data_IF_632295047282
#
_entry.id   IF_632295047282
#
_cell.length_a   1.000
_cell.length_b   1.000
_cell.length_c   1.000
_cell.angle_alpha   90.00
_cell.angle_beta   90.00
_cell.angle_gamma   90.00
#
_symmetry.space_group_name_H-M   'P 1'
#
loop_
_entity.id
_entity.type
_entity.pdbx_description
1 polymer ?
#
# COMPACT_ATOMS: atom_id res chain seq x y z
N UNK A 1 23.73 12.11 -14.68
CA UNK A 1 24.28 11.35 -14.33
C UNK A 1 24.23 9.66 -14.19
N UNK A 2 25.34 8.93 -13.62
CA UNK A 2 25.22 7.50 -13.98
C UNK A 2 24.28 6.86 -13.38
N UNK A 3 23.90 7.58 -12.10
CA UNK A 3 22.69 6.98 -11.14
C UNK A 3 21.32 6.65 -11.60
N UNK A 4 21.16 7.71 -12.47
CA UNK A 4 19.95 8.25 -13.36
C UNK A 4 19.76 7.10 -13.96
N UNK A 5 20.80 6.76 -15.10
CA UNK A 5 20.31 5.80 -15.86
C UNK A 5 20.27 4.27 -15.89
N UNK A 6 20.97 3.47 -14.32
CA UNK A 6 20.99 2.91 -13.95
C UNK A 6 19.81 2.48 -13.24
N UNK A 7 19.26 3.50 -12.73
CA UNK A 7 17.71 3.43 -11.71
C UNK A 7 16.35 3.16 -12.94
N UNK A 8 16.65 4.17 -14.00
CA UNK A 8 16.10 4.29 -15.05
C UNK A 8 15.60 2.49 -15.53
N UNK A 9 17.27 2.02 -15.61
CA UNK A 9 17.06 0.19 -16.20
C UNK A 9 16.64 -0.58 -15.17
N UNK A 10 16.80 -0.07 -14.28
CA UNK A 10 16.22 -1.14 -13.02
C UNK A 10 14.94 -0.91 -13.46
N UNK A 11 14.45 0.04 -12.95
CA UNK A 11 12.46 -0.08 -13.13
C UNK A 11 12.20 -0.12 -14.29
N UNK A 12 12.91 -0.45 -15.72
CA UNK A 12 12.51 -0.66 -16.79
C UNK A 12 12.46 -2.76 -17.00
N UNK A 13 13.51 -3.41 -16.25
CA UNK A 13 13.17 -4.40 -16.11
C UNK A 13 12.53 -5.01 -15.32
N UNK A 14 11.85 -4.10 -14.20
CA UNK A 14 10.79 -4.71 -13.44
C UNK A 14 9.61 -4.37 -14.06
N UNK A 15 9.37 -3.39 -14.45
CA UNK A 15 8.15 -3.14 -15.43
C UNK A 15 7.86 -4.18 -16.34
N UNK A 16 9.37 -4.78 -17.11
CA UNK A 16 9.15 -5.96 -17.72
C UNK A 16 8.78 -7.22 -17.60
N UNK A 17 9.28 -7.29 -16.55
CA UNK A 17 8.94 -8.36 -15.30
C UNK A 17 7.37 -8.67 -15.47
N UNK A 18 7.20 -7.20 -14.56
CA UNK A 18 5.36 -7.12 -14.26
C UNK A 18 4.40 -7.51 -15.49
N UNK A 19 5.38 -7.00 -16.30
CA UNK A 19 4.12 -7.22 -17.53
C UNK A 19 4.26 -8.36 -18.20
N UNK A 20 5.35 -9.23 -18.34
CA UNK A 20 5.33 -10.76 -18.53
C UNK A 20 4.89 -11.27 -17.71
N UNK A 21 4.37 -11.24 -16.30
CA UNK A 21 3.74 -11.99 -15.47
C UNK A 21 2.20 -11.70 -15.45
N UNK A 22 2.01 -10.64 -16.45
CA UNK A 22 0.53 -10.15 -16.47
C UNK A 22 0.14 -9.14 -15.12
N UNK A 23 1.01 -8.85 -14.75
CA UNK A 23 0.44 -8.31 -13.23
C UNK A 23 -0.21 -6.79 -14.00
N UNK A 24 0.36 -6.02 -15.21
CA UNK A 24 -0.10 -4.95 -15.41
C UNK A 24 -0.90 -4.67 -16.06
N UNK A 25 -1.98 -5.76 -16.24
CA UNK A 25 -3.31 -5.99 -17.29
C UNK A 25 -4.75 -5.22 -16.30
N UNK A 26 -4.76 -4.46 -17.54
CA UNK A 26 -6.31 -3.56 -16.92
C UNK A 26 -7.28 -4.64 -16.50
N UNK A 27 -7.71 -6.17 -16.87
CA UNK A 27 -7.87 -6.84 -16.81
C UNK A 27 -8.30 -7.83 -15.04
N UNK A 28 -7.09 -7.49 -15.07
CA UNK A 28 -6.73 -8.41 -13.23
C UNK A 28 -6.84 -6.80 -12.31
N UNK A 29 -7.25 -5.82 -12.32
CA UNK A 29 -7.32 -4.67 -12.39
C UNK A 29 -8.49 -4.43 -11.60
N UNK A 30 -8.78 -4.92 -9.87
CA UNK A 30 -10.23 -4.34 -8.94
C UNK A 30 -10.65 -3.39 -9.21
N UNK A 31 -11.98 -2.56 -9.36
CA UNK A 31 -12.32 -1.48 -9.02
C UNK A 31 -12.17 -1.11 -7.52
N UNK A 32 -11.60 0.37 -7.76
CA UNK A 32 -11.73 0.63 -6.25
C UNK A 32 -13.43 1.24 -5.61
N UNK A 33 -13.93 0.61 -4.58
CA UNK A 33 -15.28 1.06 -4.21
C UNK A 33 -15.42 2.15 -3.77
N UNK A 34 -16.76 2.54 -3.86
CA UNK A 34 -16.99 3.93 -3.94
C UNK A 34 -17.13 4.31 -2.66
N UNK A 35 -17.59 3.38 -1.68
CA UNK A 35 -18.04 3.91 0.02
C UNK A 35 -17.36 2.76 0.45
N UNK A 36 -16.19 2.42 0.77
CA UNK A 36 -15.42 1.59 1.48
C UNK A 36 -15.96 1.62 3.23
N UNK A 37 -15.84 0.55 3.53
CA UNK A 37 -16.60 0.55 4.84
C UNK A 37 -15.14 0.25 6.17
N UNK A 38 -13.80 -0.32 5.65
CA UNK A 38 -13.09 -0.57 6.13
C UNK A 38 -12.05 -0.69 5.15
N UNK A 39 -10.64 0.68 5.80
CA UNK A 39 -9.42 0.63 4.89
C UNK A 39 -8.08 0.37 5.56
N UNK A 40 -7.45 -0.49 5.56
CA UNK A 40 -6.45 -0.89 5.94
C UNK A 40 -5.70 0.23 5.81
N UNK A 41 -4.68 0.53 6.52
CA UNK A 41 -3.50 1.40 6.39
C UNK A 41 -2.45 1.05 7.01
N UNK A 42 -1.18 0.63 6.02
CA UNK A 42 -0.14 -0.17 6.17
C UNK A 42 1.10 1.59 6.11
N UNK A 43 1.30 1.64 7.94
CA UNK A 43 2.22 2.53 7.85
C UNK A 43 3.00 2.73 9.51
N UNK A 44 4.09 3.11 9.74
CA UNK A 44 4.69 3.27 10.61
C UNK A 44 3.37 4.41 11.97
N UNK A 45 3.19 3.65 13.13
CA UNK A 45 2.12 4.39 13.75
C UNK A 45 2.74 5.76 14.32
N UNK A 46 3.94 6.02 14.60
CA UNK A 46 4.96 7.23 14.73
C UNK A 46 4.94 8.36 13.73
N UNK A 47 4.09 8.01 12.34
CA UNK A 47 4.56 8.74 11.19
C UNK A 47 3.67 10.11 11.44
N UNK A 48 3.75 10.74 11.07
CA UNK A 48 3.04 12.19 10.73
C UNK A 48 1.77 11.84 9.84
N UNK A 49 2.14 11.14 8.63
CA UNK A 49 1.07 10.50 7.77
C UNK A 49 -0.08 9.82 8.05
N UNK A 50 0.12 8.82 9.32
CA UNK A 50 -0.90 8.32 9.86
C UNK A 50 -2.24 9.51 10.45
N UNK A 51 -1.67 10.27 11.21
CA UNK A 51 -2.35 11.44 11.94
C UNK A 51 -2.98 12.41 10.52
N UNK A 52 -2.21 12.62 9.69
CA UNK A 52 -3.07 13.65 7.87
C UNK A 52 -4.21 12.70 7.69
N UNK A 53 -4.14 10.93 7.30
CA UNK A 53 -4.96 10.32 7.51
C UNK A 53 -5.94 9.99 7.86
N UNK A 54 -5.81 9.71 9.26
CA UNK A 54 -7.02 10.24 10.11
C UNK A 54 -7.66 10.96 9.90
N UNK A 55 -7.08 11.98 10.35
CA UNK A 55 -7.78 13.63 10.34
C UNK A 55 -8.87 13.83 8.95
N UNK A 56 -8.31 13.42 7.71
CA UNK A 56 -8.83 13.66 6.52
C UNK A 56 -10.11 12.56 6.62
N UNK A 57 -9.69 11.13 7.03
CA UNK A 57 -10.52 10.83 6.71
C UNK A 57 -12.15 10.93 7.71
N UNK A 58 -11.65 11.48 8.99
CA UNK A 58 -12.82 11.81 9.71
C UNK A 58 -13.54 12.48 9.63
N UNK A 59 -12.97 13.47 8.68
CA UNK A 59 -13.72 14.38 7.85
C UNK A 59 -14.52 14.58 6.94
N UNK A 60 -14.29 13.41 6.03
CA UNK A 60 -14.61 13.10 4.48
C UNK A 60 -15.41 11.59 4.56
N UNK A 61 -15.22 11.07 5.53
CA UNK A 61 -16.02 9.56 5.76
C UNK A 61 -15.89 9.35 7.24
N UNK A 62 -17.02 9.89 7.94
CA UNK A 62 -16.95 9.42 9.70
C UNK A 62 -17.03 8.26 9.87
N UNK A 63 -18.09 7.36 8.95
CA UNK A 63 -18.29 5.87 8.95
C UNK A 63 -17.24 4.93 8.63
N UNK A 64 -16.28 5.98 7.71
CA UNK A 64 -14.91 4.71 7.79
C UNK A 64 -14.26 3.75 9.06
N UNK A 65 -13.91 3.02 8.96
CA UNK A 65 -13.37 2.07 9.86
C UNK A 65 -11.98 2.09 9.70
N UNK A 66 -11.20 2.53 10.16
CA UNK A 66 -9.45 2.44 9.37
C UNK A 66 -8.46 1.57 10.18
N UNK A 67 -8.21 0.47 9.55
CA UNK A 67 -7.58 -0.30 10.74
C UNK A 67 -5.87 -0.16 9.86
N UNK A 68 -4.98 0.25 11.52
CA UNK A 68 -3.65 0.33 11.16
C UNK A 68 -2.99 -1.08 11.17
N UNK A 69 -2.14 -1.83 10.57
CA UNK A 69 -1.56 -2.33 10.40
C UNK A 69 0.47 -1.90 10.55
N UNK A 70 1.30 -1.90 11.74
CA UNK A 70 2.20 -1.14 11.84
C UNK A 70 2.95 -1.86 11.23
N UNK A 71 4.31 -1.15 10.58
CA UNK A 71 5.54 -1.29 9.37
C UNK A 71 6.10 -0.04 9.51
N UNK A 72 7.24 -1.04 9.22
CA UNK A 72 8.38 0.19 9.06
C UNK A 72 8.38 -0.07 7.04
N UNK A 73 8.07 1.52 6.77
CA UNK A 73 8.27 1.94 5.63
C UNK A 73 9.22 3.18 5.34
N UNK A 74 9.78 2.82 5.92
CA UNK A 74 11.29 3.92 5.62
C UNK A 74 12.71 3.15 6.34
N UNK A 75 13.68 3.52 6.43
CA UNK A 75 14.92 2.80 6.95
C UNK A 75 15.31 1.55 6.69
N UNK A 76 16.16 1.12 7.72
CA UNK A 76 16.86 -0.09 7.15
C UNK A 76 15.68 -1.43 7.76
N UNK A 77 14.97 -2.82 6.82
CA UNK A 77 14.37 -3.22 6.83
C UNK A 77 13.56 -2.58 6.15
N UNK A 78 13.10 -2.00 5.78
CA UNK A 78 12.13 -1.23 4.98
C UNK A 78 11.68 -2.23 4.04
N UNK A 79 12.46 -2.33 3.19
CA UNK A 79 11.45 -3.09 1.44
C UNK A 79 11.37 -4.70 2.35
N UNK A 80 11.47 -5.27 3.39
CA UNK A 80 10.73 -6.32 3.71
C UNK A 80 9.21 -6.34 4.54
N UNK A 81 9.31 -5.47 4.96
CA UNK A 81 8.46 -5.08 6.21
C UNK A 81 7.11 -4.99 5.55
N UNK A 82 6.81 -4.51 4.57
CA UNK A 82 5.04 -4.03 3.67
C UNK A 82 4.94 -5.49 3.76
N UNK A 83 5.71 -6.17 3.26
CA UNK A 83 5.04 -7.75 2.53
C UNK A 83 4.00 -8.36 3.59
N UNK A 84 4.61 -8.90 4.90
CA UNK A 84 3.60 -9.43 5.82
C UNK A 84 2.95 -8.23 6.19
N UNK A 85 3.01 -7.10 6.07
CA UNK A 85 1.90 -6.26 6.72
C UNK A 85 0.48 -6.60 5.49
N UNK A 86 0.80 -6.37 4.53
CA UNK A 86 -0.14 -6.81 3.26
C UNK A 86 -0.85 -7.48 3.42
N UNK A 87 -0.25 -9.03 3.89
CA UNK A 87 -1.40 -10.20 4.08
C UNK A 87 -1.87 -10.13 5.62
N UNK A 88 -1.27 -9.28 6.55
CA UNK A 88 -2.04 -9.23 7.81
C UNK A 88 -3.44 -8.12 7.42
N UNK A 89 -3.35 -7.14 6.68
CA UNK A 89 -4.45 -6.53 6.26
C UNK A 89 -5.76 -7.36 5.48
N UNK A 90 -5.06 -7.92 4.94
CA UNK A 90 -5.38 -8.72 3.75
C UNK A 90 -6.98 -9.94 4.68
N UNK A 91 -6.03 -10.63 5.89
CA UNK A 91 -6.33 -11.60 6.76
C UNK A 91 -7.68 -10.38 7.42
N UNK A 92 -7.15 -9.39 7.97
CA UNK A 92 -7.96 -8.47 8.71
C UNK A 92 -8.90 -8.32 8.08
N UNK A 93 -9.06 -7.55 6.90
CA UNK A 93 -10.19 -7.63 6.40
C UNK A 93 -11.26 -8.48 6.26
N UNK A 94 -10.78 -9.37 5.66
CA UNK A 94 -11.42 -10.51 5.04
C UNK A 94 -12.34 -11.26 6.24
N UNK A 95 -11.37 -10.98 7.55
CA UNK A 95 -12.18 -11.91 9.21
C UNK A 95 -13.14 -10.91 9.09
N UNK A 96 -13.35 -9.69 9.10
CA UNK A 96 -14.33 -8.78 9.31
C UNK A 96 -15.12 -8.00 8.58
N UNK A 97 -15.42 -8.92 6.78
CA UNK A 97 -15.87 -8.10 6.36
C UNK A 97 -17.27 -8.55 6.42
#
# INVERSE_FOLDING_TARGET
AQGDGLWRKALDLTRAKLAADGLLDPMRKRPIPRHPRRIAVITSPDGAALHDIVAVARRRSPLVELVVVPAKVQGDGAPAAPMPAIQTAEETIRRFA
#
